data_IF_752074781754
#
_entry.id   IF_752074781754
#
_cell.length_a   1.000
_cell.length_b   1.000
_cell.length_c   1.000
_cell.angle_alpha   90.00
_cell.angle_beta   90.00
_cell.angle_gamma   90.00
#
_symmetry.space_group_name_H-M   'P 1'
#
loop_
_entity.id
_entity.type
_entity.pdbx_description
1 polymer ?
#
# COMPACT_ATOMS: atom_id res chain seq x y z
N UNK A 1 47.78 64.63 -67.41
CA UNK A 1 47.45 63.33 -67.62
C UNK A 1 48.09 62.51 -67.57
N UNK A 2 47.38 61.93 -66.38
CA UNK A 2 47.73 60.39 -65.92
C UNK A 2 46.43 60.10 -65.02
N UNK A 3 46.20 59.01 -65.93
CA UNK A 3 44.90 58.04 -65.58
C UNK A 3 45.55 57.19 -64.36
N UNK A 4 44.64 57.34 -62.88
CA UNK A 4 45.36 56.18 -62.17
C UNK A 4 43.62 55.71 -61.77
N UNK A 5 43.54 54.71 -62.25
CA UNK A 5 42.68 53.61 -61.67
C UNK A 5 42.71 53.36 -60.19
N UNK A 6 41.93 53.65 -59.35
CA UNK A 6 41.99 52.27 -58.16
C UNK A 6 41.68 51.15 -58.51
N UNK A 7 42.23 50.35 -57.46
CA UNK A 7 42.53 48.99 -57.42
C UNK A 7 40.95 48.50 -56.16
N UNK A 8 39.76 47.36 -56.45
CA UNK A 8 38.90 47.21 -55.78
C UNK A 8 39.69 46.33 -54.64
N UNK A 9 39.19 46.17 -53.43
CA UNK A 9 39.83 45.14 -52.51
C UNK A 9 38.99 44.17 -52.42
N UNK A 10 39.48 42.62 -52.73
CA UNK A 10 38.33 41.55 -52.50
C UNK A 10 37.93 41.47 -51.20
N UNK A 11 36.89 40.84 -50.88
CA UNK A 11 36.77 40.51 -49.79
C UNK A 11 37.01 39.35 -49.11
N UNK A 12 37.51 38.98 -48.07
CA UNK A 12 37.93 38.08 -47.64
C UNK A 12 36.33 37.32 -46.87
N UNK A 13 36.23 36.42 -47.61
CA UNK A 13 34.95 35.29 -47.04
C UNK A 13 35.71 35.02 -45.95
N UNK A 14 34.91 35.06 -44.87
CA UNK A 14 35.08 34.37 -43.46
C UNK A 14 34.40 33.12 -43.28
N UNK A 15 34.80 32.08 -43.81
CA UNK A 15 33.71 30.86 -43.26
C UNK A 15 33.86 30.21 -42.21
N UNK A 16 33.21 30.67 -41.42
CA UNK A 16 33.22 30.05 -39.94
C UNK A 16 33.04 28.46 -39.97
N UNK A 17 33.99 27.71 -39.32
CA UNK A 17 33.67 26.22 -39.00
C UNK A 17 32.46 25.47 -38.59
N UNK A 18 31.93 25.34 -39.41
CA UNK A 18 30.64 24.25 -39.59
C UNK A 18 31.38 23.01 -38.52
N UNK A 19 30.42 23.18 -37.06
CA UNK A 19 30.54 22.34 -35.94
C UNK A 19 29.70 21.36 -36.45
N UNK A 20 30.18 19.88 -36.50
CA UNK A 20 29.51 18.70 -37.34
C UNK A 20 28.07 18.73 -36.66
N UNK A 21 26.77 19.11 -37.05
CA UNK A 21 25.58 18.65 -36.36
C UNK A 21 25.49 17.22 -35.82
N UNK A 22 26.30 16.00 -36.39
CA UNK A 22 26.00 14.74 -35.97
C UNK A 22 26.39 14.38 -34.15
N UNK A 23 27.56 15.26 -33.53
CA UNK A 23 28.19 15.23 -32.76
C UNK A 23 27.31 15.85 -31.58
N UNK A 24 26.62 16.76 -31.81
CA UNK A 24 25.44 17.41 -30.99
C UNK A 24 24.20 16.61 -30.67
N UNK A 25 23.73 16.20 -32.55
CA UNK A 25 22.79 14.82 -31.97
C UNK A 25 22.75 13.83 -31.33
N UNK A 26 24.22 13.21 -31.26
CA UNK A 26 24.55 12.24 -30.20
C UNK A 26 24.43 12.39 -28.57
N UNK A 27 25.33 13.67 -28.72
CA UNK A 27 25.32 13.82 -27.51
C UNK A 27 23.52 14.36 -26.33
N UNK A 28 22.87 14.95 -27.42
CA UNK A 28 21.61 15.17 -27.19
C UNK A 28 20.47 14.20 -26.91
N UNK A 29 21.10 13.57 -27.77
CA UNK A 29 20.57 11.90 -27.31
C UNK A 29 20.48 10.87 -26.30
N UNK A 30 21.85 10.85 -26.48
CA UNK A 30 22.83 10.35 -24.83
C UNK A 30 22.19 10.65 -23.68
N UNK A 31 22.16 11.84 -23.42
CA UNK A 31 21.59 12.92 -22.33
C UNK A 31 20.18 12.54 -22.24
N UNK A 32 19.37 12.14 -23.06
CA UNK A 32 17.45 11.83 -23.34
C UNK A 32 17.51 10.61 -22.63
N UNK A 33 18.66 9.78 -23.15
CA UNK A 33 18.32 8.14 -22.73
C UNK A 33 18.79 8.66 -21.35
N UNK A 34 20.22 9.14 -20.58
CA UNK A 34 20.56 9.03 -19.21
C UNK A 34 19.14 9.83 -18.44
N UNK A 35 18.48 10.63 -18.51
CA UNK A 35 17.33 11.13 -18.02
C UNK A 35 16.13 10.43 -17.86
N UNK A 36 15.92 9.68 -19.31
CA UNK A 36 14.37 8.88 -19.13
C UNK A 36 15.24 7.64 -18.20
N UNK A 37 15.96 7.20 -18.07
CA UNK A 37 17.00 5.84 -17.53
C UNK A 37 17.37 6.84 -16.19
N UNK A 38 17.32 7.62 -15.70
CA UNK A 38 17.49 8.16 -14.67
C UNK A 38 15.95 8.47 -13.40
N UNK A 39 15.10 9.36 -14.09
CA UNK A 39 13.76 9.63 -14.00
C UNK A 39 12.88 8.02 -13.65
N UNK A 40 13.35 7.14 -14.18
CA UNK A 40 12.56 5.75 -14.63
C UNK A 40 12.78 4.85 -13.50
N UNK A 41 13.71 4.97 -12.99
CA UNK A 41 14.76 4.15 -11.82
C UNK A 41 14.27 5.11 -10.30
N UNK A 42 14.68 6.66 -10.48
CA UNK A 42 13.76 7.51 -9.29
C UNK A 42 12.08 6.95 -9.08
N UNK A 43 11.92 7.20 -9.86
CA UNK A 43 10.44 6.73 -10.07
C UNK A 43 10.49 5.71 -9.65
N UNK A 44 11.10 4.14 -10.00
CA UNK A 44 10.71 2.77 -9.61
C UNK A 44 10.95 2.87 -8.15
N UNK A 45 12.09 3.84 -7.66
CA UNK A 45 12.75 3.87 -6.29
C UNK A 45 12.02 4.38 -5.71
N UNK A 46 11.56 5.31 -5.45
CA UNK A 46 10.24 6.43 -4.99
C UNK A 46 8.82 5.88 -5.05
N UNK A 47 8.42 4.69 -5.88
CA UNK A 47 7.05 4.43 -5.29
C UNK A 47 6.81 4.01 -4.32
N UNK A 48 5.83 4.59 -3.28
CA UNK A 48 5.21 3.61 -2.14
C UNK A 48 4.93 2.04 -2.07
N UNK A 49 5.11 1.36 -3.42
CA UNK A 49 4.10 -0.12 -3.63
C UNK A 49 5.52 -0.90 -3.32
N UNK A 50 6.81 -0.57 -3.31
CA UNK A 50 7.46 -1.27 -2.93
C UNK A 50 8.13 -1.50 -1.72
N UNK A 51 7.15 -0.34 -0.85
CA UNK A 51 7.47 -0.75 1.14
C UNK A 51 6.20 -1.44 1.59
N UNK A 52 4.85 -1.28 0.52
CA UNK A 52 3.70 -1.76 0.81
C UNK A 52 3.08 -3.16 0.41
N UNK A 53 4.26 -3.48 -0.56
CA UNK A 53 4.12 -5.24 -1.30
C UNK A 53 5.20 -5.74 -0.23
N UNK A 54 6.13 -5.36 0.59
CA UNK A 54 7.06 -5.99 1.90
C UNK A 54 6.15 -6.30 2.70
N UNK A 55 4.97 -5.45 3.35
CA UNK A 55 4.23 -5.21 4.87
C UNK A 55 3.39 -6.34 4.17
N UNK A 56 2.47 -6.22 3.07
CA UNK A 56 1.24 -7.28 2.44
C UNK A 56 2.19 -8.55 2.36
N UNK A 57 3.51 -8.66 2.36
CA UNK A 57 3.94 -10.16 2.23
C UNK A 57 4.47 -10.59 3.51
N UNK A 58 5.18 -9.60 4.50
CA UNK A 58 5.05 -9.72 5.82
C UNK A 58 3.82 -10.21 6.25
N UNK A 59 2.47 -9.72 5.99
CA UNK A 59 1.31 -9.89 6.79
C UNK A 59 0.81 -11.08 6.77
N UNK A 60 1.14 -11.71 5.01
CA UNK A 60 0.87 -12.91 4.46
C UNK A 60 1.47 -14.07 5.09
N UNK A 61 2.68 -14.11 5.62
CA UNK A 61 3.68 -14.53 6.29
C UNK A 61 3.40 -14.83 8.31
N UNK A 62 2.42 -14.11 8.46
CA UNK A 62 2.09 -14.30 9.92
C UNK A 62 1.23 -15.09 10.82
N UNK A 63 1.53 -15.44 11.58
CA UNK A 63 0.75 -16.10 12.13
C UNK A 63 0.38 -15.88 14.16
N UNK A 64 -0.75 -15.71 14.26
CA UNK A 64 -1.37 -15.24 15.48
C UNK A 64 -1.72 -16.31 16.13
N UNK A 65 -1.66 -16.28 17.81
CA UNK A 65 -2.30 -17.03 18.85
C UNK A 65 -3.64 -16.88 18.40
N UNK A 66 -4.84 -17.84 19.13
CA UNK A 66 -6.11 -17.78 18.92
C UNK A 66 -6.51 -17.14 20.50
N UNK A 67 -7.08 -16.30 20.73
CA UNK A 67 -7.96 -15.90 21.95
C UNK A 67 -8.25 -17.35 22.87
N UNK A 68 -8.61 -18.42 22.23
CA UNK A 68 -8.86 -19.56 23.25
C UNK A 68 -7.56 -20.23 23.40
N UNK A 69 -7.42 -20.55 24.89
CA UNK A 69 -6.07 -21.69 24.81
C UNK A 69 -6.18 -22.85 24.27
N UNK A 70 -5.04 -23.48 23.81
CA UNK A 70 -5.11 -24.50 22.93
C UNK A 70 -6.17 -24.54 21.71
N UNK A 71 -6.58 -23.77 21.13
CA UNK A 71 -6.81 -23.48 19.52
C UNK A 71 -5.71 -23.22 18.67
N UNK A 72 -5.98 -24.13 17.59
CA UNK A 72 -5.10 -23.57 16.34
C UNK A 72 -4.54 -22.15 15.98
N UNK A 73 -3.29 -21.96 16.21
CA UNK A 73 -2.98 -20.79 15.58
C UNK A 73 -3.93 -19.65 14.27
N UNK A 74 -3.68 -18.72 14.12
CA UNK A 74 -4.72 -18.33 12.96
C UNK A 74 -3.29 -17.93 11.94
N UNK A 75 -3.31 -18.72 10.84
CA UNK A 75 -2.35 -18.45 9.69
C UNK A 75 -2.84 -18.24 9.10
N UNK A 76 -2.27 -16.48 8.30
CA UNK A 76 -2.83 -15.38 7.74
C UNK A 76 -2.98 -16.50 6.19
N UNK A 77 -1.74 -16.90 5.58
CA UNK A 77 -1.90 -17.93 4.67
C UNK A 77 -3.24 -19.04 4.21
N UNK A 78 -4.18 -19.05 5.02
CA UNK A 78 -5.39 -19.93 4.99
C UNK A 78 -6.30 -18.64 4.28
N UNK A 79 -6.14 -17.52 3.88
CA UNK A 79 -7.18 -16.49 3.66
C UNK A 79 -6.75 -16.08 2.29
N UNK A 80 -5.91 -16.38 1.69
CA UNK A 80 -5.42 -15.78 0.67
C UNK A 80 -6.41 -16.83 -0.79
N UNK A 81 -6.35 -15.99 -2.11
CA UNK A 81 -7.37 -16.13 -2.77
C UNK A 81 -9.12 -15.64 -2.75
N UNK A 82 -8.95 -15.12 -1.94
CA UNK A 82 -10.24 -14.78 -1.76
C UNK A 82 -10.30 -13.30 -1.05
N UNK A 83 -11.00 -12.30 -1.18
CA UNK A 83 -11.48 -10.87 -0.72
C UNK A 83 -11.33 -10.94 1.00
N UNK A 84 -10.34 -9.96 1.45
CA UNK A 84 -10.40 -10.10 2.92
C UNK A 84 -10.00 -9.01 3.49
N UNK A 85 -10.62 -8.61 4.42
CA UNK A 85 -10.86 -7.83 5.98
C UNK A 85 -10.26 -7.83 6.54
N UNK A 86 -9.12 -7.11 7.11
CA UNK A 86 -8.34 -7.43 8.31
C UNK A 86 -8.30 -6.00 9.37
N UNK A 87 -9.27 -6.08 10.06
CA UNK A 87 -9.14 -5.14 11.14
C UNK A 87 -8.25 -5.19 12.75
N UNK A 88 -7.63 -4.27 13.06
CA UNK A 88 -7.40 -4.15 14.06
C UNK A 88 -7.63 -3.12 15.12
N UNK A 89 -7.99 -3.68 16.10
CA UNK A 89 -9.21 -3.57 17.46
C UNK A 89 -8.00 -3.76 18.73
N UNK A 90 -9.25 -3.28 20.03
CA UNK A 90 -8.55 -3.42 21.17
C UNK A 90 -9.98 -3.29 22.17
N UNK A 91 -9.62 -4.11 23.30
CA UNK A 91 -11.48 -4.06 24.01
C UNK A 91 -11.21 -2.61 24.50
N UNK A 92 -9.98 -2.00 24.58
CA UNK A 92 -10.22 -0.74 25.71
C UNK A 92 -10.69 0.40 24.56
N UNK A 93 -10.69 0.28 23.10
CA UNK A 93 -11.10 1.27 22.56
C UNK A 93 -12.62 1.58 21.58
N UNK A 94 -13.18 2.18 22.56
CA UNK A 94 -14.71 2.47 22.04
C UNK A 94 -15.19 1.88 20.79
N UNK A 95 -14.93 2.85 19.80
CA UNK A 95 -15.46 2.99 18.51
C UNK A 95 -14.57 1.00 17.82
N UNK A 96 -13.60 0.43 18.61
CA UNK A 96 -13.35 -0.36 17.75
C UNK A 96 -14.93 -1.92 18.27
N UNK A 97 -15.12 -1.46 19.65
CA UNK A 97 -16.11 -2.48 20.29
C UNK A 97 -17.25 -2.37 19.54
N UNK A 98 -17.81 -1.14 18.90
CA UNK A 98 -18.79 -0.46 18.63
C UNK A 98 -19.34 -1.20 16.99
N UNK A 99 -17.84 -1.03 16.60
CA UNK A 99 -18.04 -1.76 15.04
C UNK A 99 -18.20 -3.19 14.73
N UNK A 100 -17.36 -4.22 15.49
CA UNK A 100 -17.43 -5.32 15.38
C UNK A 100 -19.02 -6.63 15.59
N UNK A 101 -20.11 -5.70 16.37
CA UNK A 101 -21.22 -6.12 15.62
C UNK A 101 -21.53 -6.38 14.45
N UNK A 102 -21.06 -5.30 13.87
CA UNK A 102 -21.33 -4.69 11.97
C UNK A 102 -20.19 -5.63 11.49
N UNK A 103 -19.15 -5.51 11.46
CA UNK A 103 -18.36 -6.56 10.99
C UNK A 103 -18.73 -7.99 10.70
N UNK A 104 -19.16 -8.32 12.23
CA UNK A 104 -19.99 -9.82 12.31
C UNK A 104 -20.88 -9.94 11.48
N UNK A 105 -21.54 -9.22 11.10
CA UNK A 105 -22.70 -9.31 10.43
C UNK A 105 -22.76 -8.95 9.02
N UNK A 106 -21.99 -8.25 8.60
CA UNK A 106 -21.20 -8.45 7.32
C UNK A 106 -19.77 -9.98 6.82
N UNK A 107 -19.66 -10.60 7.90
CA UNK A 107 -18.85 -11.62 8.16
C UNK A 107 -20.01 -12.58 7.36
N UNK A 108 -20.88 -13.02 7.94
CA UNK A 108 -22.11 -13.88 8.51
C UNK A 108 -22.56 -13.97 6.98
N UNK A 109 -23.12 -12.58 6.25
CA UNK A 109 -23.89 -12.26 4.86
C UNK A 109 -23.12 -12.34 3.83
N UNK A 110 -22.12 -12.18 3.91
CA UNK A 110 -21.01 -12.63 2.74
C UNK A 110 -20.12 -13.29 2.60
N UNK A 111 -19.61 -14.02 3.69
CA UNK A 111 -19.09 -15.81 3.57
C UNK A 111 -19.51 -16.46 2.49
N UNK A 112 -20.52 -16.40 2.23
CA UNK A 112 -21.04 -17.60 0.96
C UNK A 112 -20.61 -16.33 -0.41
N UNK A 113 -20.27 -15.45 -0.79
CA UNK A 113 -19.51 -14.75 -1.90
C UNK A 113 -18.28 -14.82 -1.77
N UNK A 114 -17.59 -15.34 -0.80
CA UNK A 114 -16.36 -15.38 -0.75
C UNK A 114 -15.50 -14.85 -0.05
N UNK A 115 -15.91 -13.73 0.81
CA UNK A 115 -15.63 -12.57 1.84
C UNK A 115 -15.42 -13.17 2.92
N UNK A 116 -13.92 -12.53 3.49
CA UNK A 116 -13.78 -12.99 4.90
C UNK A 116 -13.42 -11.26 5.85
N UNK A 117 -13.48 -12.13 6.95
CA UNK A 117 -12.98 -11.28 8.24
C UNK A 117 -11.87 -11.68 9.14
N UNK A 118 -10.86 -11.11 9.04
CA UNK A 118 -10.42 -11.43 10.21
C UNK A 118 -9.90 -10.19 11.41
N UNK A 119 -10.38 -10.40 12.76
CA UNK A 119 -9.90 -9.18 14.06
C UNK A 119 -8.67 -9.35 14.49
N UNK A 120 -7.57 -8.47 14.23
CA UNK A 120 -6.04 -8.60 14.85
C UNK A 120 -6.24 -7.66 16.35
N UNK A 121 -6.42 -8.69 17.26
CA UNK A 121 -6.23 -7.96 18.61
C UNK A 121 -5.35 -6.88 19.14
N UNK A 122 -4.70 -5.57 19.21
CA UNK A 122 -3.88 -5.27 19.87
C UNK A 122 -4.43 -5.28 21.43
N UNK A 123 -4.35 -6.19 21.77
CA UNK A 123 -4.41 -6.30 23.47
C UNK A 123 -4.19 -7.23 24.79
N UNK A 124 -4.10 -7.27 25.23
CA UNK A 124 -4.05 -8.62 26.54
C UNK A 124 -5.38 -10.13 26.10
N UNK A 125 -4.50 -11.32 25.88
CA UNK A 125 -5.01 -12.31 25.65
C UNK A 125 -6.63 -12.65 26.22
N UNK A 126 -6.01 -12.06 28.03
CA UNK A 126 -7.13 -12.69 28.81
C UNK A 126 -8.80 -11.10 28.66
N UNK A 127 -8.08 -10.22 28.69
CA UNK A 127 -8.93 -8.70 27.97
C UNK A 127 -9.89 -9.33 26.68
N UNK A 128 -9.08 -9.96 26.28
CA UNK A 128 -10.35 -10.67 24.44
C UNK A 128 -10.87 -11.56 24.99
N UNK A 129 -10.48 -12.74 25.27
CA UNK A 129 -10.89 -13.79 25.97
C UNK A 129 -12.57 -12.76 26.52
N UNK A 130 -12.72 -12.48 27.58
CA UNK A 130 -13.45 -11.62 28.68
C UNK A 130 -14.66 -10.86 27.32
N UNK A 131 -13.90 -10.02 26.33
CA UNK A 131 -15.16 -9.41 26.03
C UNK A 131 -15.70 -10.59 24.97
N UNK A 132 -15.04 -11.16 24.06
CA UNK A 132 -15.09 -11.88 23.69
C UNK A 132 -16.30 -13.01 24.00
N UNK A 133 -16.20 -13.16 25.40
CA UNK A 133 -17.10 -14.08 26.05
C UNK A 133 -18.78 -13.35 26.20
N UNK A 134 -18.72 -11.92 25.84
CA UNK A 134 -19.50 -10.96 26.60
C UNK A 134 -20.46 -10.75 25.02
N UNK A 135 -19.01 -10.10 24.08
CA UNK A 135 -19.63 -10.13 22.59
C UNK A 135 -19.01 -11.05 21.79
N UNK A 136 -19.76 -11.82 21.23
CA UNK A 136 -19.22 -13.24 20.37
C UNK A 136 -19.09 -12.75 18.94
N UNK A 137 -17.77 -12.91 18.30
CA UNK A 137 -18.30 -12.85 16.80
C UNK A 137 -17.70 -14.34 16.31
N UNK A 138 -18.16 -13.88 14.92
CA UNK A 138 -18.19 -15.90 14.23
C UNK A 138 -16.74 -15.70 13.25
N UNK A 139 -16.21 -14.21 13.15
CA UNK A 139 -14.91 -14.64 12.38
C UNK A 139 -13.74 -14.35 13.14
N UNK A 140 -12.45 -15.24 12.70
CA UNK A 140 -11.67 -15.11 13.29
C UNK A 140 -10.93 -14.23 14.06
N UNK A 141 -10.41 -14.55 15.35
CA UNK A 141 -9.82 -13.36 15.88
C UNK A 141 -8.23 -13.64 16.62
N UNK A 142 -7.01 -12.87 15.82
CA UNK A 142 -5.65 -13.41 16.16
C UNK A 142 -5.73 -12.07 17.05
N UNK A 143 -4.30 -12.84 17.98
CA UNK A 143 -3.69 -12.02 18.94
C UNK A 143 -2.62 -11.61 18.80
N UNK A 144 -2.52 -9.88 18.63
CA UNK A 144 -1.00 -9.66 17.97
C UNK A 144 -0.47 -8.81 18.93
N UNK A 145 -1.02 -8.76 20.31
CA UNK A 145 -0.41 -8.12 21.46
C UNK A 145 -0.42 -6.60 20.85
N UNK A 146 1.07 -6.31 21.92
CA UNK A 146 1.93 -4.63 21.26
C UNK A 146 2.65 -4.77 19.74
N UNK A 147 2.83 -6.15 19.45
CA UNK A 147 3.42 -6.22 17.86
C UNK A 147 2.37 -5.52 16.89
N UNK A 148 1.31 -5.69 16.69
CA UNK A 148 0.41 -5.08 16.41
C UNK A 148 0.21 -3.69 15.82
N UNK A 149 0.42 -3.18 16.90
CA UNK A 149 1.38 -1.75 16.27
C UNK A 149 1.91 -1.52 15.25
N UNK A 150 2.69 -2.09 15.09
CA UNK A 150 4.04 -2.27 14.25
C UNK A 150 3.85 -2.91 13.09
N UNK A 151 2.84 -3.84 13.15
CA UNK A 151 2.55 -4.31 11.57
C UNK A 151 1.31 -3.36 11.37
N UNK A 152 0.36 -2.81 12.13
CA UNK A 152 -0.64 -1.42 11.31
C UNK A 152 0.47 -0.64 10.99
N UNK A 153 1.31 -0.13 11.31
CA UNK A 153 1.94 0.84 11.18
C UNK A 153 2.80 0.37 9.44
N UNK A 154 3.12 -0.69 9.57
CA UNK A 154 3.75 -1.34 8.05
C UNK A 154 2.82 -1.19 6.84
N UNK A 155 1.40 -1.44 7.69
CA UNK A 155 0.48 -1.43 6.31
C UNK A 155 -0.20 -0.32 6.23
N UNK A 156 0.06 1.04 6.95
CA UNK A 156 -0.36 2.27 6.45
C UNK A 156 -0.79 3.24 7.52
N UNK A 157 -1.18 2.71 8.63
CA UNK A 157 -1.23 2.64 10.13
C UNK A 157 0.12 3.36 10.34
N UNK A 158 0.26 4.92 9.71
CA UNK A 158 1.76 5.55 10.51
C UNK A 158 1.41 6.39 11.59
N UNK A 159 0.26 6.51 12.12
CA UNK A 159 -0.39 7.00 13.80
C UNK A 159 -0.48 5.91 14.53
N UNK A 160 -0.75 4.90 14.68
CA UNK A 160 -0.91 3.59 15.29
C UNK A 160 -2.35 3.78 15.80
N UNK A 161 -3.27 5.04 15.39
CA UNK A 161 -4.41 5.05 15.94
C UNK A 161 -5.64 3.37 15.49
N UNK A 162 -6.42 3.23 16.27
CA UNK A 162 -7.51 2.36 16.36
C UNK A 162 -9.02 2.60 16.40
N UNK A 163 -9.91 2.24 15.53
CA UNK A 163 -9.28 1.03 14.58
C UNK A 163 -8.80 1.26 13.71
N UNK A 164 -8.38 0.39 12.59
CA UNK A 164 -7.65 0.20 11.70
C UNK A 164 -7.64 -0.45 11.16
N UNK A 165 -8.24 -0.29 9.72
CA UNK A 165 -8.75 -1.72 8.52
C UNK A 165 -8.06 -1.62 7.28
N UNK A 166 -8.20 -3.39 6.74
CA UNK A 166 -7.04 -2.76 5.44
C UNK A 166 -8.23 -4.06 4.59
N UNK A 167 -8.26 -3.37 3.42
CA UNK A 167 -9.08 -4.46 2.56
C UNK A 167 -7.86 -5.13 1.52
N UNK A 168 -7.88 -6.42 1.31
CA UNK A 168 -7.06 -7.08 0.78
C UNK A 168 -7.79 -7.26 -0.37
N UNK A 169 -7.58 -7.64 -1.35
CA UNK A 169 -8.07 -8.29 -2.83
C UNK A 169 -7.57 -9.97 -2.94
N UNK A 170 -7.99 -10.83 -3.84
CA UNK A 170 -7.92 -11.66 -3.91
C UNK A 170 -6.54 -12.04 -4.49
N UNK A 171 -6.17 -11.14 -4.96
CA UNK A 171 -4.33 -11.40 -5.25
C UNK A 171 -3.46 -11.08 -3.96
N UNK A 172 -4.14 -10.34 -2.81
CA UNK A 172 -3.58 -11.04 -1.90
C UNK A 172 -2.78 -8.84 -1.55
N UNK A 173 -3.40 -8.09 -2.50
CA UNK A 173 -3.05 -6.92 -2.89
C UNK A 173 -3.79 -6.00 -1.80
N UNK A 174 -3.01 -5.24 -1.49
CA UNK A 174 -4.13 -3.88 -0.59
C UNK A 174 -4.90 -3.07 -1.75
N UNK A 175 -6.17 -3.08 -1.42
CA UNK A 175 -7.29 -2.68 -1.84
C UNK A 175 -7.48 -0.89 -1.39
N UNK A 176 -7.49 -1.01 -0.21
CA UNK A 176 -8.01 -0.28 0.67
C UNK A 176 -7.63 0.01 1.84
N UNK A 177 -7.64 1.13 2.72
CA UNK A 177 -7.29 1.42 3.99
C UNK A 177 -8.38 2.19 4.45
N UNK A 178 -8.68 2.14 5.72
CA UNK A 178 -9.94 3.30 6.39
C UNK A 178 -8.89 2.98 7.88
N UNK A 179 -8.91 4.60 8.36
CA UNK A 179 -8.37 4.79 9.83
C UNK A 179 -9.92 5.03 10.46
N UNK A 180 -9.64 4.98 11.47
CA UNK A 180 -11.37 5.05 12.40
C UNK A 180 -12.08 4.13 12.19
N UNK A 181 -13.25 4.31 12.65
CA UNK A 181 -14.50 3.36 12.48
C UNK A 181 -15.03 3.22 11.16
N UNK A 182 -15.24 1.59 10.88
CA UNK A 182 -15.63 1.20 9.73
C UNK A 182 -17.43 2.01 9.68
N UNK A 183 -18.16 2.66 8.35
CA UNK A 183 -19.48 2.58 8.33
C UNK A 183 -20.44 1.56 7.44
N UNK A 184 -21.13 1.50 7.68
CA UNK A 184 -22.33 0.43 6.69
C UNK A 184 -21.96 1.07 5.36
N UNK A 185 -21.70 1.85 4.71
CA UNK A 185 -21.45 2.49 3.60
C UNK A 185 -20.07 2.09 2.97
N UNK A 186 -18.97 1.99 3.72
CA UNK A 186 -17.95 1.39 3.57
C UNK A 186 -17.79 0.30 3.28
N UNK A 187 -18.06 -0.55 3.64
CA UNK A 187 -18.82 -2.54 3.77
C UNK A 187 -19.61 -2.55 2.53
N UNK A 188 -20.79 -1.56 2.59
CA UNK A 188 -21.56 -1.83 1.01
C UNK A 188 -20.48 -1.78 -0.53
N UNK A 189 -19.90 -0.37 -0.24
CA UNK A 189 -18.68 0.08 -1.21
C UNK A 189 -17.81 -1.04 -1.32
N UNK A 190 -17.01 -1.53 -0.82
CA UNK A 190 -15.83 -2.43 -0.38
C UNK A 190 -16.61 -3.87 -0.67
N UNK A 191 -17.80 -4.59 -0.60
CA UNK A 191 -18.32 -5.92 -0.97
C UNK A 191 -19.09 -5.61 -2.38
N UNK A 192 -18.78 -4.49 -3.39
CA UNK A 192 -18.94 -4.15 -4.54
C UNK A 192 -18.07 -4.36 -5.21
N UNK A 193 -17.01 -4.61 -4.61
CA UNK A 193 -15.08 -4.32 -5.64
C UNK A 193 -14.98 -6.41 -5.79
N UNK A 194 -15.43 -7.31 -4.60
CA UNK A 194 -14.64 -8.40 -4.74
C UNK A 194 -15.95 -9.79 -5.36
#
# INVERSE_FOLDING_TARGET
MTDSTPATPAAASDAAPASPPRRRALYAAAAAVAAAGGAGLAWWRLQPHAAVSGAEAALWGMRFDAPQPGSPALDMQAFRGRPLLVNFWATWCPPCVEELPMLNTFYRTQQARGWQVVGVAIDQPSSVRQFLARVPVDFPIGLAGLQGTDLGRSLGNLAGGLPFTVLLGADGTIMHRKMGQITADDLRQWSALG
#
